data_IF_959302508687
#
_entry.id   IF_959302508687
#
_cell.length_a   1.000
_cell.length_b   1.000
_cell.length_c   1.000
_cell.angle_alpha   90.00
_cell.angle_beta   90.00
_cell.angle_gamma   90.00
#
_symmetry.space_group_name_H-M   'P 1'
#
loop_
_entity.id
_entity.type
_entity.pdbx_description
1 polymer ?
#
# COMPACT_ATOMS: atom_id res chain seq x y z
N UNK A 1 -0.34 15.23 -2.92
CA UNK A 1 0.25 13.67 -2.97
C UNK A 1 1.38 13.88 -2.87
N UNK A 2 3.13 12.77 -2.34
CA UNK A 2 4.08 13.28 -2.08
C UNK A 2 4.41 12.44 -4.14
N UNK A 3 5.19 12.88 -4.01
CA UNK A 3 5.75 12.45 -5.72
C UNK A 3 6.40 10.95 -5.39
N UNK A 4 7.17 10.88 -4.46
CA UNK A 4 7.70 9.72 -4.61
C UNK A 4 6.07 8.54 -4.00
N UNK A 5 5.00 9.17 -2.99
CA UNK A 5 3.97 8.22 -3.18
C UNK A 5 3.59 7.52 -4.51
N UNK A 6 3.35 8.94 -5.06
CA UNK A 6 3.01 8.10 -6.75
C UNK A 6 3.57 7.60 -7.53
N UNK A 7 4.54 7.37 -7.56
CA UNK A 7 5.85 6.84 -7.89
C UNK A 7 6.04 4.79 -7.21
N UNK A 8 5.62 4.82 -5.92
CA UNK A 8 5.13 3.56 -5.24
C UNK A 8 4.22 3.05 -5.95
N UNK A 9 3.04 3.99 -5.97
CA UNK A 9 1.91 3.51 -5.86
C UNK A 9 2.00 2.91 -7.78
N UNK A 10 2.60 3.94 -8.69
CA UNK A 10 2.67 3.47 -10.08
C UNK A 10 4.02 2.24 -10.26
N UNK A 11 4.80 1.65 -9.39
CA UNK A 11 5.31 0.48 -9.03
C UNK A 11 4.59 -0.38 -8.95
N UNK A 12 3.95 -0.48 -7.79
CA UNK A 12 3.25 -1.49 -7.79
C UNK A 12 1.40 -1.91 -8.57
N UNK A 13 1.24 -1.06 -9.36
CA UNK A 13 0.31 -1.43 -10.41
C UNK A 13 1.22 -1.75 -11.32
N UNK A 14 2.20 -1.21 -11.86
CA UNK A 14 2.66 -1.97 -13.20
C UNK A 14 2.85 -3.32 -12.93
N UNK A 15 3.07 -3.98 -11.23
CA UNK A 15 3.88 -5.46 -11.20
C UNK A 15 2.70 -6.12 -11.71
N UNK A 16 3.05 -7.12 -11.86
CA UNK A 16 1.98 -9.01 -11.23
C UNK A 16 1.59 -8.76 -10.58
N UNK A 17 -0.03 -8.78 -9.99
CA UNK A 17 -0.09 -8.99 -8.44
C UNK A 17 0.57 -9.91 -7.83
N UNK A 18 1.35 -11.13 -7.86
CA UNK A 18 1.52 -12.17 -6.77
C UNK A 18 2.98 -11.52 -6.89
N UNK A 19 3.86 -10.85 -7.93
CA UNK A 19 4.71 -10.11 -7.58
C UNK A 19 4.92 -8.84 -6.60
N UNK A 20 3.59 -8.15 -7.20
CA UNK A 20 3.56 -6.60 -6.22
C UNK A 20 3.20 -7.33 -4.03
N UNK A 21 2.27 -8.28 -4.70
CA UNK A 21 2.05 -8.70 -3.14
C UNK A 21 3.23 -9.44 -2.27
N UNK A 22 4.06 -9.63 -2.95
CA UNK A 22 5.09 -10.80 -2.26
C UNK A 22 5.97 -9.24 -1.94
N UNK A 23 6.46 -8.05 -2.77
CA UNK A 23 7.16 -7.44 -2.32
C UNK A 23 6.77 -6.14 -1.56
N UNK A 24 5.39 -6.08 -0.78
CA UNK A 24 4.98 -4.92 0.44
C UNK A 24 5.04 -6.18 1.56
N UNK A 25 4.52 -7.58 1.45
CA UNK A 25 4.62 -8.59 2.22
C UNK A 25 6.37 -8.54 2.77
N UNK A 26 7.31 -8.48 2.23
CA UNK A 26 8.44 -8.50 2.73
C UNK A 26 8.85 -7.24 3.73
N UNK A 27 8.19 -6.42 3.13
CA UNK A 27 8.99 -4.93 3.95
C UNK A 27 8.00 -5.18 5.48
N UNK A 28 7.37 -6.03 6.03
CA UNK A 28 6.83 -6.06 7.05
C UNK A 28 5.99 -5.16 7.64
N UNK A 29 5.03 -4.79 7.06
CA UNK A 29 4.32 -3.88 7.49
C UNK A 29 3.13 -4.32 8.86
N UNK A 30 2.80 -3.35 9.62
CA UNK A 30 1.50 -3.54 10.30
C UNK A 30 0.30 -3.84 9.22
N UNK A 31 -0.59 -5.22 9.88
CA UNK A 31 -1.37 -5.67 9.31
C UNK A 31 -2.19 -4.84 8.84
N UNK A 32 -2.75 -4.05 9.26
CA UNK A 32 -3.60 -2.67 8.45
C UNK A 32 -3.03 -2.00 7.80
N UNK A 33 -2.05 -1.86 7.48
CA UNK A 33 -1.25 -0.49 6.53
C UNK A 33 -0.83 -1.93 5.31
N UNK A 34 -0.48 -3.23 5.73
CA UNK A 34 -0.27 -4.51 4.57
C UNK A 34 -1.61 -4.41 4.47
N UNK A 35 -2.57 -4.47 5.04
CA UNK A 35 -4.36 -5.15 4.14
C UNK A 35 -5.08 -3.97 3.39
N UNK A 36 -4.14 -2.17 3.61
CA UNK A 36 -4.90 -1.36 2.88
C UNK A 36 -4.20 -1.26 1.86
N UNK A 37 -2.76 -1.32 1.50
CA UNK A 37 -2.20 -1.07 0.48
C UNK A 37 -2.53 -2.41 -0.60
N UNK A 38 -2.29 -3.69 0.11
CA UNK A 38 -2.69 -5.23 -1.22
C UNK A 38 -4.33 -4.64 -1.50
N UNK A 39 -4.88 -4.38 -0.40
CA UNK A 39 -6.81 -4.03 -1.58
C UNK A 39 -6.87 -3.11 -2.80
N UNK A 40 -5.67 -1.97 -1.89
CA UNK A 40 -6.15 -0.57 -2.59
C UNK A 40 -5.23 -0.69 -4.26
N UNK A 41 -3.73 -0.52 -3.80
CA UNK A 41 -2.62 -0.74 -4.60
C UNK A 41 -2.24 -2.03 -5.75
N UNK A 42 -2.90 -3.25 -4.67
CA UNK A 42 -2.46 -4.47 -5.28
C UNK A 42 -3.66 -5.23 -6.25
N UNK A 43 -4.87 -5.57 -5.79
CA UNK A 43 -6.02 -6.11 -5.80
C UNK A 43 -7.15 -4.77 -6.47
N UNK A 44 -6.67 -3.49 -6.55
CA UNK A 44 -7.95 -2.48 -7.27
C UNK A 44 -9.25 -1.91 -7.03
N UNK A 45 -9.55 -2.56 -5.41
CA UNK A 45 -10.23 -2.34 -4.55
C UNK A 45 -10.10 -0.84 -4.26
N UNK A 46 -11.80 -0.10 -3.93
CA UNK A 46 -11.74 0.86 -3.79
C UNK A 46 -11.30 1.40 -2.33
N UNK A 47 -10.93 2.24 -1.81
CA UNK A 47 -11.08 2.85 -0.54
C UNK A 47 -12.13 2.58 0.36
N UNK A 48 -13.38 3.00 -0.01
CA UNK A 48 -14.91 2.71 0.56
C UNK A 48 -14.63 1.13 0.60
N UNK A 49 -14.57 -0.02 -0.49
CA UNK A 49 -14.74 -0.82 0.00
C UNK A 49 -13.60 -1.47 1.12
N UNK A 50 -12.27 -1.14 0.74
CA UNK A 50 -10.93 -1.71 2.22
C UNK A 50 -11.75 -1.10 3.38
N UNK A 51 -12.40 0.35 3.29
CA UNK A 51 -12.43 0.87 4.77
C UNK A 51 -13.79 -0.46 4.94
N UNK A 52 -14.92 -0.31 4.83
CA UNK A 52 -15.82 -1.56 4.83
C UNK A 52 -15.15 -2.66 5.36
N UNK A 53 -14.12 -3.14 5.13
CA UNK A 53 -14.05 -4.62 5.40
C UNK A 53 -12.82 -4.60 6.16
N UNK A 54 -12.26 -3.61 6.06
CA UNK A 54 -11.31 -2.77 7.79
C UNK A 54 -12.44 -2.38 9.09
N UNK A 55 -13.54 -1.83 8.91
CA UNK A 55 -14.29 -1.63 10.23
C UNK A 55 -13.84 -0.55 9.85
N UNK A 56 -13.04 0.55 9.54
CA UNK A 56 -12.30 1.87 9.79
C UNK A 56 -13.05 2.75 8.75
N UNK A 57 -12.95 4.26 8.74
CA UNK A 57 -13.13 5.28 7.97
C UNK A 57 -12.53 5.17 6.68
N UNK A 58 -12.79 5.87 5.55
CA UNK A 58 -11.92 6.41 4.51
C UNK A 58 -10.87 6.85 4.44
N UNK A 59 -11.05 7.68 5.45
CA UNK A 59 -9.65 8.57 5.99
C UNK A 59 -9.03 7.88 6.51
N UNK A 60 -9.06 7.19 7.35
CA UNK A 60 -8.43 6.01 8.16
C UNK A 60 -7.82 5.35 6.82
N UNK A 61 -8.27 4.57 6.27
CA UNK A 61 -7.55 4.23 4.84
C UNK A 61 -6.41 4.99 4.52
N UNK A 62 -6.90 5.86 3.75
CA UNK A 62 -5.76 7.10 3.30
C UNK A 62 -4.87 6.95 4.10
N UNK A 63 -4.95 7.16 5.23
CA UNK A 63 -3.71 7.05 6.10
C UNK A 63 -2.78 6.49 6.29
N UNK A 64 -3.45 5.38 6.28
CA UNK A 64 -2.53 3.69 6.46
C UNK A 64 -1.77 3.70 5.03
N UNK A 65 -2.46 4.13 4.11
CA UNK A 65 -1.72 3.77 2.89
C UNK A 65 -0.77 5.09 2.89
N UNK A 66 -0.61 6.00 3.40
CA UNK A 66 0.20 6.91 3.28
C UNK A 66 1.34 6.51 3.98
N UNK A 67 1.05 6.13 5.23
CA UNK A 67 2.28 5.51 6.25
C UNK A 67 2.69 4.62 5.86
N UNK A 68 2.24 3.32 5.10
CA UNK A 68 2.87 2.39 4.64
C UNK A 68 3.68 2.88 3.27
N UNK A 69 3.02 3.29 2.36
CA UNK A 69 4.02 4.21 1.01
C UNK A 69 5.35 4.55 1.96
N UNK A 70 5.11 5.10 3.12
CA UNK A 70 6.34 6.21 3.65
C UNK A 70 7.74 4.58 3.73
N UNK A 71 7.00 3.95 4.53
CA UNK A 71 7.81 2.47 4.77
C UNK A 71 8.13 1.67 3.34
N UNK A 72 7.39 1.72 2.84
CA UNK A 72 7.70 1.21 1.44
C UNK A 72 9.04 1.92 0.61
N UNK A 73 8.84 3.26 0.61
CA UNK A 73 9.38 4.13 0.12
C UNK A 73 11.40 3.79 1.21
N UNK A 74 11.26 3.66 2.17
CA UNK A 74 12.47 3.75 2.95
C UNK A 74 13.14 2.07 2.86
N UNK A 75 12.10 1.17 2.73
CA UNK A 75 12.53 -0.14 1.90
C UNK A 75 13.27 -0.11 0.89
N UNK A 76 12.72 0.74 -0.01
CA UNK A 76 12.98 0.48 -1.33
C UNK A 76 14.21 1.02 -2.11
N UNK A 77 14.18 2.50 -1.07
CA UNK A 77 15.55 3.38 -1.42
C UNK A 77 16.77 3.18 -0.39
N UNK A 78 16.76 2.35 0.51
CA UNK A 78 18.26 2.66 1.50
C UNK A 78 18.44 1.09 1.21
N UNK A 79 17.58 0.42 1.19
CA UNK A 79 18.48 -1.22 1.23
C UNK A 79 18.93 -1.42 -0.29
N UNK A 80 20.06 -0.94 -0.46
CA UNK A 80 20.61 -1.45 -1.97
C UNK A 80 21.86 -2.14 -1.58
#
# INVERSE_FOLDING_TARGET
MNKTHQEIRALLSSMAPMRAEQAVRRVGLPPDEETAVLEVDVHGQSCLQTAERLHVSVDTVKRLRRSAYRKLQDDIYTKR
#
